data_IF_233553542532
#
_entry.id   IF_233553542532
#
_cell.length_a   1.000
_cell.length_b   1.000
_cell.length_c   1.000
_cell.angle_alpha   90.00
_cell.angle_beta   90.00
_cell.angle_gamma   90.00
#
_symmetry.space_group_name_H-M   'P 1'
#
loop_
_entity.id
_entity.type
_entity.pdbx_description
1 polymer ?
#
# COMPACT_ATOMS: atom_id res chain seq x y z
N UNK A 1 7.29 2.06 29.87
CA UNK A 1 7.43 2.66 28.32
C UNK A 1 8.88 3.24 27.86
N UNK A 2 8.95 4.43 28.97
CA UNK A 2 10.08 5.47 28.48
C UNK A 2 11.44 4.94 28.59
N UNK A 3 11.70 3.61 29.73
CA UNK A 3 12.78 3.20 29.90
C UNK A 3 13.23 1.99 29.11
N UNK A 4 12.01 1.46 28.39
CA UNK A 4 12.17 0.64 27.07
C UNK A 4 12.58 1.08 25.70
N UNK A 5 12.00 2.15 25.47
CA UNK A 5 12.10 2.87 24.27
C UNK A 5 13.76 3.24 24.13
N UNK A 6 14.13 4.09 25.57
CA UNK A 6 15.37 4.69 25.41
C UNK A 6 16.49 3.26 25.20
N UNK A 7 16.54 2.09 25.65
CA UNK A 7 17.39 1.11 25.48
C UNK A 7 18.00 1.00 24.70
N UNK A 8 16.78 0.56 23.61
CA UNK A 8 15.72 -0.03 22.17
C UNK A 8 17.17 1.08 21.82
N UNK A 9 16.50 2.67 21.52
CA UNK A 9 17.38 3.66 20.84
C UNK A 9 18.90 3.32 20.94
N UNK A 10 19.50 3.32 22.36
CA UNK A 10 20.75 3.47 22.50
C UNK A 10 21.53 1.80 21.41
N UNK A 11 20.55 0.90 21.58
CA UNK A 11 21.48 -0.30 21.37
C UNK A 11 21.39 -0.41 19.76
N UNK A 12 20.96 0.15 18.88
CA UNK A 12 20.79 0.49 17.27
C UNK A 12 21.85 1.30 17.04
N UNK A 13 22.10 2.56 17.61
CA UNK A 13 23.19 3.78 17.49
C UNK A 13 24.68 3.26 17.81
N UNK A 14 25.08 2.88 18.41
CA UNK A 14 26.25 2.37 19.02
C UNK A 14 27.09 0.95 17.86
N UNK A 15 25.56 0.53 17.26
CA UNK A 15 26.53 -0.99 16.59
C UNK A 15 26.79 -1.05 15.36
N UNK A 16 26.50 0.55 14.30
CA UNK A 16 26.32 0.35 12.83
C UNK A 16 27.06 1.32 12.50
N UNK A 17 28.26 1.26 12.07
CA UNK A 17 28.83 2.74 11.17
C UNK A 17 28.60 2.60 9.59
N UNK A 18 27.25 3.33 9.07
CA UNK A 18 26.80 3.38 8.61
C UNK A 18 25.01 3.85 8.58
N UNK A 19 24.90 4.80 9.61
CA UNK A 19 23.57 4.66 10.11
C UNK A 19 22.42 5.38 8.69
N UNK A 20 21.77 5.02 8.64
CA UNK A 20 20.66 5.96 7.75
C UNK A 20 19.46 5.67 8.34
N UNK A 21 18.23 6.73 8.53
CA UNK A 21 17.00 6.84 9.69
C UNK A 21 15.79 5.30 8.72
N UNK A 22 16.52 4.88 7.43
CA UNK A 22 15.64 3.83 7.33
C UNK A 22 16.01 2.35 7.41
N UNK A 23 16.88 2.18 8.28
CA UNK A 23 17.96 0.82 8.49
C UNK A 23 17.71 1.21 9.83
N UNK A 24 17.87 1.81 10.89
CA UNK A 24 16.66 2.10 12.03
C UNK A 24 15.34 2.09 12.21
N UNK A 25 14.60 2.02 11.32
CA UNK A 25 13.16 2.02 11.20
C UNK A 25 12.79 0.72 10.62
N UNK A 26 14.03 0.13 9.83
CA UNK A 26 13.75 -2.00 9.67
C UNK A 26 14.27 -2.31 10.95
N UNK A 27 14.80 -2.04 11.60
CA UNK A 27 15.63 -2.66 13.32
C UNK A 27 14.41 -2.59 14.18
N UNK A 28 13.80 -1.28 14.50
CA UNK A 28 12.93 -1.46 15.05
C UNK A 28 11.66 -2.15 14.97
N UNK A 29 11.33 -2.04 13.37
CA UNK A 29 10.08 -3.20 13.21
C UNK A 29 10.76 -4.78 13.71
N UNK A 30 11.73 -5.00 12.93
CA UNK A 30 12.00 -6.02 13.55
C UNK A 30 12.02 -6.47 15.01
N UNK A 31 12.60 -5.36 15.68
CA UNK A 31 12.57 -6.05 16.95
C UNK A 31 11.37 -5.74 17.73
N UNK A 32 10.23 -4.99 17.58
CA UNK A 32 8.82 -5.37 17.77
C UNK A 32 8.42 -6.58 17.02
N UNK A 33 9.03 -6.95 16.03
CA UNK A 33 8.28 -7.92 15.47
C UNK A 33 7.48 -8.72 16.39
N UNK A 34 7.99 -9.29 16.95
CA UNK A 34 6.81 -10.66 18.01
C UNK A 34 5.16 -9.94 18.44
N UNK A 35 5.12 -8.78 18.66
CA UNK A 35 4.30 -7.73 19.04
C UNK A 35 3.28 -7.09 17.96
N UNK A 36 3.69 -7.20 16.64
CA UNK A 36 3.45 -6.35 15.77
C UNK A 36 3.19 -7.85 14.77
N UNK A 37 3.38 -9.14 14.58
CA UNK A 37 3.44 -10.10 14.11
C UNK A 37 2.11 -11.10 14.46
N UNK A 38 1.48 -10.66 16.47
CA UNK A 38 0.56 -10.95 16.51
C UNK A 38 -0.81 -10.36 16.10
N UNK A 39 -0.35 -9.27 16.45
CA UNK A 39 -1.88 -8.19 15.97
C UNK A 39 -1.76 -8.24 14.14
N UNK A 40 -0.52 -8.46 13.82
CA UNK A 40 -0.43 -8.68 12.27
C UNK A 40 -1.24 -9.74 11.91
N UNK A 41 -1.33 -10.96 12.67
CA UNK A 41 -1.44 -12.38 12.43
C UNK A 41 -3.37 -12.03 12.91
N UNK A 42 -3.63 -11.57 13.09
CA UNK A 42 -4.90 -11.28 13.53
C UNK A 42 -5.86 -10.23 12.38
N UNK A 43 -5.18 -9.28 12.20
CA UNK A 43 -4.92 -8.36 11.19
C UNK A 43 -5.41 -9.10 10.02
N UNK A 44 -4.30 -10.12 8.78
CA UNK A 44 -4.38 -10.76 8.07
C UNK A 44 -5.67 -11.83 8.33
N UNK A 45 -6.20 -12.31 9.75
CA UNK A 45 -7.42 -13.12 9.91
C UNK A 45 -8.60 -12.34 10.06
N UNK A 46 -8.44 -10.80 9.76
CA UNK A 46 -9.61 -10.02 9.47
C UNK A 46 -9.99 -9.14 7.83
N UNK A 47 -8.67 -9.59 7.42
CA UNK A 47 -8.22 -9.45 5.58
C UNK A 47 -7.66 -8.03 5.88
N UNK A 48 -6.30 -7.78 4.70
CA UNK A 48 -5.52 -6.97 4.56
C UNK A 48 -6.61 -5.85 3.86
N UNK A 49 -7.16 -6.85 2.77
CA UNK A 49 -8.27 -5.32 2.52
C UNK A 49 -9.23 -4.89 2.81
N UNK A 50 -9.69 -5.41 3.92
CA UNK A 50 -10.65 -4.49 5.05
C UNK A 50 -9.66 -3.36 5.49
N UNK A 51 -8.56 -4.29 6.05
CA UNK A 51 -7.61 -2.97 6.52
C UNK A 51 -7.29 -1.68 5.67
N UNK A 52 -6.61 -2.10 5.01
CA UNK A 52 -6.66 -0.87 3.03
C UNK A 52 -7.91 0.41 3.19
N UNK A 53 -9.28 -0.39 3.19
CA UNK A 53 -10.82 0.05 3.15
C UNK A 53 -10.72 0.80 4.23
N UNK A 54 -10.43 0.42 5.54
CA UNK A 54 -10.84 1.12 6.71
C UNK A 54 -9.58 2.73 7.03
N UNK A 55 -8.57 2.25 6.05
CA UNK A 55 -7.24 3.40 6.06
C UNK A 55 -7.62 4.53 5.22
N UNK A 56 -7.90 3.90 3.77
CA UNK A 56 -8.72 5.03 2.85
C UNK A 56 -10.28 5.98 3.57
N UNK A 57 -10.82 4.81 3.86
CA UNK A 57 -12.26 5.20 4.32
C UNK A 57 -11.74 6.57 5.39
N UNK A 58 -11.25 6.14 6.49
CA UNK A 58 -10.48 7.39 7.31
C UNK A 58 -10.09 8.47 6.31
N UNK A 59 -8.98 8.88 5.63
CA UNK A 59 -8.85 9.34 5.14
C UNK A 59 -9.54 10.11 3.87
N UNK A 60 -10.45 9.46 3.34
CA UNK A 60 -11.93 10.67 3.02
C UNK A 60 -12.59 10.81 3.65
N UNK A 61 -13.20 10.56 4.93
CA UNK A 61 -14.03 11.35 5.63
C UNK A 61 -13.33 12.28 6.71
N UNK A 62 -11.68 12.07 7.02
CA UNK A 62 -10.86 13.08 7.93
C UNK A 62 -10.78 14.42 6.65
N UNK A 63 -10.46 13.90 5.74
CA UNK A 63 -10.19 15.09 4.67
C UNK A 63 -11.34 16.12 3.57
N UNK A 64 -12.61 15.35 4.28
CA UNK A 64 -14.30 15.28 3.22
C UNK A 64 -13.84 15.58 1.86
N UNK A 65 -12.99 14.72 1.35
CA UNK A 65 -12.83 13.81 0.11
C UNK A 65 -13.98 13.47 -0.62
N UNK A 66 -14.86 13.04 0.30
CA UNK A 66 -16.15 12.18 -0.29
C UNK A 66 -17.11 11.80 1.28
N UNK A 67 -17.90 10.52 0.59
CA UNK A 67 -18.75 9.97 1.05
C UNK A 67 -18.29 8.46 0.65
N UNK A 68 -18.49 7.51 1.92
CA UNK A 68 -18.82 6.15 1.48
C UNK A 68 -20.31 6.00 1.29
N UNK A 69 -20.84 5.12 -0.39
CA UNK A 69 -21.98 4.94 -0.68
C UNK A 69 -22.53 3.52 0.01
N UNK A 70 -21.40 2.58 -0.11
CA UNK A 70 -21.77 1.36 0.86
C UNK A 70 -20.44 0.97 0.88
N UNK A 71 -20.56 -0.25 1.61
CA UNK A 71 -18.96 -1.29 1.64
C UNK A 71 -18.45 -1.15 0.38
N UNK A 72 -17.29 -1.13 0.51
CA UNK A 72 -16.30 -1.37 -0.62
C UNK A 72 -16.85 -0.42 -2.07
N UNK A 73 -17.72 0.80 -1.23
CA UNK A 73 -17.57 1.97 -2.73
C UNK A 73 -18.02 3.21 -2.08
N UNK A 74 -16.99 4.31 -2.14
CA UNK A 74 -16.62 5.87 -2.21
C UNK A 74 -17.04 6.53 -3.31
N UNK A 75 -17.77 7.51 -3.11
CA UNK A 75 -17.48 8.52 -4.31
C UNK A 75 -17.01 9.81 -3.80
N UNK A 76 -16.37 10.36 -4.35
CA UNK A 76 -15.54 11.55 -4.31
C UNK A 76 -16.03 12.75 -4.92
N UNK A 77 -15.89 13.86 -3.97
CA UNK A 77 -16.27 15.18 -4.63
C UNK A 77 -15.84 15.62 -6.12
N UNK A 78 -15.10 14.84 -6.49
CA UNK A 78 -14.76 15.76 -7.67
C UNK A 78 -15.13 14.46 -9.08
N UNK A 79 -16.27 13.63 -8.10
CA UNK A 79 -16.94 12.61 -9.19
C UNK A 79 -16.39 11.60 -9.41
N UNK A 80 -14.76 11.44 -8.80
CA UNK A 80 -14.10 10.09 -8.87
C UNK A 80 -14.91 8.97 -7.80
N UNK A 81 -14.61 7.88 -8.05
CA UNK A 81 -15.58 7.01 -7.49
C UNK A 81 -13.80 5.78 -7.02
N UNK A 82 -14.37 4.79 -5.60
CA UNK A 82 -13.47 4.18 -5.30
C UNK A 82 -13.97 2.75 -4.65
N UNK A 83 -13.71 1.68 -5.36
CA UNK A 83 -14.37 0.50 -5.50
C UNK A 83 -13.42 -0.80 -5.43
N UNK A 84 -13.38 -1.50 -4.12
CA UNK A 84 -13.06 -2.07 -3.95
C UNK A 84 -13.64 -3.88 -4.13
N UNK A 85 -12.95 -4.53 -4.87
CA UNK A 85 -13.40 -5.58 -5.51
C UNK A 85 -12.70 -6.84 -5.84
N UNK A 86 -12.79 -7.82 -6.86
CA UNK A 86 -11.78 -8.94 -7.16
C UNK A 86 -10.81 -8.83 -7.91
N UNK A 87 -10.92 -7.65 -8.78
CA UNK A 87 -9.92 -7.61 -10.26
C UNK A 87 -10.42 -6.21 -10.44
N UNK A 88 -9.26 -5.05 -10.06
CA UNK A 88 -8.15 -5.55 -9.24
C UNK A 88 -8.64 -5.23 -7.76
N UNK A 89 -8.10 -5.69 -6.22
CA UNK A 89 -8.42 -5.79 -5.49
C UNK A 89 -8.63 -3.81 -5.23
N UNK A 90 -8.46 -2.80 -5.50
CA UNK A 90 -8.55 -1.55 -5.44
C UNK A 90 -8.34 -0.92 -6.81
N UNK A 91 -10.18 -0.47 -6.97
CA UNK A 91 -9.53 0.37 -8.68
C UNK A 91 -10.49 2.51 -8.06
N UNK A 92 -9.62 3.12 -8.48
CA UNK A 92 -10.37 4.01 -8.64
C UNK A 92 -10.68 4.66 -9.99
N UNK A 93 -11.74 5.07 -10.03
CA UNK A 93 -12.33 5.11 -11.08
C UNK A 93 -12.32 6.83 -11.50
N UNK A 94 -12.00 7.55 -12.60
CA UNK A 94 -12.36 9.00 -12.57
C UNK A 94 -13.73 9.31 -12.99
N UNK A 95 -14.18 10.69 -13.44
CA UNK A 95 -15.74 11.15 -13.46
C UNK A 95 -16.32 10.46 -14.60
N UNK A 96 -15.47 9.89 -15.52
CA UNK A 96 -15.92 8.97 -17.06
C UNK A 96 -16.10 7.56 -16.73
N UNK A 97 -15.61 6.93 -15.47
CA UNK A 97 -15.76 5.93 -14.79
C UNK A 97 -14.28 4.86 -15.94
N UNK A 98 -13.39 5.40 -15.90
CA UNK A 98 -12.22 5.32 -16.42
C UNK A 98 -11.60 4.59 -15.06
N UNK A 99 -11.07 3.61 -15.57
CA UNK A 99 -9.91 3.07 -14.08
C UNK A 99 -8.31 3.55 -14.26
N UNK A 100 -8.12 4.34 -13.53
CA UNK A 100 -6.79 5.48 -13.23
C UNK A 100 -6.12 4.91 -12.78
N UNK A 101 -5.96 3.69 -11.31
CA UNK A 101 -5.42 3.38 -10.67
C UNK A 101 -6.13 2.43 -10.18
N UNK A 102 -5.15 1.27 -9.99
CA UNK A 102 -5.33 -0.65 -9.82
C UNK A 102 -4.31 -0.51 -8.64
N UNK A 103 -4.92 -1.33 -7.60
CA UNK A 103 -4.02 -1.39 -6.19
C UNK A 103 -4.10 -3.40 -6.34
N UNK A 104 -3.45 -3.84 -5.75
CA UNK A 104 -3.20 -5.45 -5.86
C UNK A 104 -2.39 -5.40 -4.04
N UNK A 105 -3.64 -6.29 -3.36
CA UNK A 105 -3.02 -6.28 -2.07
C UNK A 105 -2.47 -7.92 -1.59
N UNK A 106 -1.62 -8.02 -1.17
CA UNK A 106 -0.90 -9.61 -0.64
C UNK A 106 -0.17 -9.52 0.72
N UNK A 107 -1.15 -9.53 1.80
CA UNK A 107 -0.85 -9.98 2.91
C UNK A 107 0.10 -10.53 3.62
N UNK A 108 -0.27 -11.82 3.00
CA UNK A 108 0.61 -12.70 3.30
C UNK A 108 2.06 -12.38 3.82
N UNK A 109 3.16 -12.95 4.83
CA UNK A 109 4.25 -12.60 5.10
C UNK A 109 5.34 -13.97 4.80
N UNK A 110 4.31 -14.91 4.23
CA UNK A 110 5.15 -15.89 3.84
C UNK A 110 6.19 -15.80 2.55
N UNK A 111 7.69 -15.82 2.87
CA UNK A 111 8.56 -15.62 2.05
C UNK A 111 8.25 -16.92 0.78
N UNK A 112 8.17 -18.19 1.21
CA UNK A 112 8.32 -19.21 -0.44
C UNK A 112 7.22 -18.93 -0.93
N UNK A 113 6.16 -18.36 -1.21
CA UNK A 113 5.24 -17.34 -1.91
C UNK A 113 4.87 -16.20 -2.34
N UNK A 114 6.54 -15.84 -2.02
CA UNK A 114 6.32 -14.32 -2.50
C UNK A 114 6.12 -14.43 -3.73
N UNK A 115 7.15 -15.13 -5.00
CA UNK A 115 7.69 -14.80 -6.31
C UNK A 115 5.99 -15.21 -7.06
N UNK A 116 5.21 -15.75 -6.40
CA UNK A 116 4.19 -16.80 -6.45
C UNK A 116 3.00 -15.18 -7.21
N UNK A 117 2.73 -14.88 -5.90
CA UNK A 117 1.94 -14.04 -5.38
C UNK A 117 1.90 -12.61 -6.21
N UNK A 118 3.54 -11.98 -6.30
CA UNK A 118 4.20 -11.14 -7.21
C UNK A 118 3.54 -11.13 -8.27
N UNK A 119 3.98 -12.41 -8.66
CA UNK A 119 3.37 -13.07 -10.39
C UNK A 119 1.77 -12.67 -10.91
N UNK A 120 1.30 -13.36 -10.06
CA UNK A 120 -0.04 -13.13 -10.07
C UNK A 120 -0.73 -11.08 -10.37
N UNK A 121 0.24 -10.87 -9.28
CA UNK A 121 -0.60 -9.47 -9.20
C UNK A 121 0.07 -8.55 -10.52
N UNK A 122 1.18 -9.01 -10.79
CA UNK A 122 1.61 -7.99 -12.00
C UNK A 122 0.74 -8.84 -13.61
N UNK A 123 0.05 -9.87 -13.64
CA UNK A 123 -0.99 -10.55 -14.60
C UNK A 123 -2.49 -9.77 -14.04
N UNK A 124 -2.91 -9.50 -13.23
CA UNK A 124 -3.76 -8.59 -13.18
C UNK A 124 -3.36 -7.16 -13.58
N UNK A 125 -2.54 -6.23 -13.04
CA UNK A 125 -2.03 -5.19 -13.91
C UNK A 125 -1.88 -5.24 -14.93
N UNK A 126 -0.91 -5.73 -16.26
CA UNK A 126 -1.14 -6.26 -17.30
C UNK A 126 -2.26 -6.34 -17.90
N UNK A 127 -3.60 -6.27 -17.52
CA UNK A 127 -5.24 -6.68 -17.94
C UNK A 127 -5.52 -5.32 -17.36
N UNK A 128 -5.04 -4.43 -16.66
CA UNK A 128 -5.87 -3.15 -16.46
C UNK A 128 -5.10 -2.14 -17.14
N UNK A 129 -3.91 -2.24 -17.55
CA UNK A 129 -2.79 -1.57 -18.47
C UNK A 129 -3.37 -1.51 -19.94
N UNK A 130 -3.84 -2.78 -20.19
CA UNK A 130 -4.29 -3.47 -21.83
C UNK A 130 -5.59 -2.60 -21.71
N UNK A 131 -6.35 -2.53 -20.97
CA UNK A 131 -7.87 -1.64 -20.76
C UNK A 131 -7.08 -0.04 -20.88
N UNK A 132 -6.86 0.78 -20.13
CA UNK A 132 -6.12 2.09 -19.49
C UNK A 132 -4.47 2.05 -19.88
N UNK A 133 -3.91 2.01 -21.09
CA UNK A 133 -2.07 2.32 -20.59
C UNK A 133 -1.74 3.24 -19.67
N UNK A 134 -2.60 4.17 -19.74
CA UNK A 134 -2.23 5.36 -18.11
C UNK A 134 -2.93 4.67 -16.93
N UNK A 135 -3.68 3.56 -16.55
CA UNK A 135 -3.63 3.41 -15.10
C UNK A 135 -2.31 2.95 -14.38
N UNK A 136 -2.69 3.82 -12.98
CA UNK A 136 -1.67 3.50 -12.46
C UNK A 136 -1.64 2.45 -11.47
N UNK A 137 -0.20 1.92 -10.88
CA UNK A 137 -0.70 0.45 -10.78
C UNK A 137 0.38 0.27 -9.82
N UNK A 138 -0.63 0.09 -8.18
CA UNK A 138 0.48 -0.50 -7.08
C UNK A 138 0.51 -1.52 -6.47
N UNK A 139 1.56 -1.87 -6.40
CA UNK A 139 1.17 -3.28 -5.78
C UNK A 139 1.75 -2.94 -4.37
N UNK A 140 0.45 -3.57 -3.24
CA UNK A 140 0.87 -3.21 -1.82
C UNK A 140 0.72 -4.83 -1.31
N UNK A 141 2.07 -5.24 -0.71
CA UNK A 141 2.62 -6.42 0.03
C UNK A 141 2.88 -6.74 0.93
N UNK A 142 2.96 -7.76 2.25
CA UNK A 142 3.65 -7.77 3.25
C UNK A 142 5.10 -8.23 3.47
N UNK A 143 5.42 -8.45 2.17
CA UNK A 143 6.34 -9.35 2.14
C UNK A 143 7.35 -9.09 0.94
N UNK A 144 8.81 -8.33 0.98
CA UNK A 144 9.18 -8.36 -0.56
C UNK A 144 10.82 -9.19 0.35
N UNK A 145 10.82 -9.80 -0.69
CA UNK A 145 12.55 -10.91 -0.81
C UNK A 145 13.15 -9.72 -1.93
N UNK A 146 14.42 -10.14 -2.08
CA UNK A 146 15.39 -9.64 -3.12
C UNK A 146 15.29 -9.60 -4.59
N UNK A 147 14.44 -10.90 -4.73
CA UNK A 147 14.11 -11.15 -5.87
C UNK A 147 12.54 -10.80 -6.25
N UNK A 148 11.84 -10.19 -5.39
CA UNK A 148 10.69 -9.94 -5.40
C UNK A 148 11.11 -8.30 -5.88
N UNK A 149 12.00 -7.55 -5.10
CA UNK A 149 12.52 -6.16 -4.92
C UNK A 149 12.94 -5.96 -6.72
N UNK A 150 13.49 -7.24 -7.09
CA UNK A 150 14.55 -6.84 -8.40
C UNK A 150 13.36 -6.91 -9.51
N UNK A 151 12.44 -8.16 -9.36
CA UNK A 151 11.36 -8.44 -10.40
C UNK A 151 10.42 -6.89 -10.69
N UNK A 152 10.04 -6.68 -9.63
CA UNK A 152 9.68 -4.90 -9.31
C UNK A 152 10.31 -3.99 -10.49
N UNK A 153 11.67 -3.49 -9.84
CA UNK A 153 12.64 -3.03 -10.52
C UNK A 153 12.31 -3.27 -12.05
N UNK A 154 12.36 -4.71 -12.49
CA UNK A 154 12.71 -4.61 -13.75
C UNK A 154 11.56 -4.65 -14.80
N UNK A 155 10.57 -4.91 -14.10
CA UNK A 155 8.94 -4.47 -15.02
C UNK A 155 8.43 -3.36 -14.90
N UNK A 156 7.57 -3.09 -16.02
CA UNK A 156 6.89 -1.85 -16.18
C UNK A 156 5.64 -1.67 -15.31
N UNK A 157 5.04 -3.09 -15.14
CA UNK A 157 3.60 -3.14 -14.97
C UNK A 157 3.47 -2.79 -13.06
N UNK A 158 3.94 -2.41 -12.53
CA UNK A 158 4.01 -1.75 -11.65
C UNK A 158 4.82 -0.57 -11.46
N UNK A 159 3.92 0.49 -11.29
CA UNK A 159 4.41 1.65 -10.90
C UNK A 159 4.82 2.60 -9.89
N UNK A 160 4.33 2.00 -8.54
CA UNK A 160 4.70 2.29 -7.32
C UNK A 160 4.09 0.56 -6.74
N UNK A 161 5.29 0.73 -5.65
CA UNK A 161 4.85 -0.37 -4.35
C UNK A 161 5.27 0.27 -3.02
N UNK A 162 4.37 -0.26 -2.16
CA UNK A 162 4.20 -0.40 -0.38
C UNK A 162 4.29 -1.11 -0.08
N UNK A 163 5.17 -1.41 1.41
CA UNK A 163 4.72 -2.51 2.62
C UNK A 163 3.58 -1.87 3.33
N UNK A 164 2.74 -3.20 3.25
CA UNK A 164 1.28 -2.91 3.65
C UNK A 164 1.32 -3.00 5.37
N UNK A 165 2.43 -3.82 5.72
CA UNK A 165 2.56 -3.86 7.53
C UNK A 165 2.81 -2.61 7.48
N UNK A 166 4.16 -1.49 6.82
CA UNK A 166 4.27 -0.42 7.26
C UNK A 166 2.80 0.74 7.08
N UNK A 167 2.57 0.56 6.07
CA UNK A 167 1.38 1.74 5.63
C UNK A 167 0.05 1.69 6.87
N UNK A 168 -0.29 0.47 7.57
CA UNK A 168 -0.98 0.27 8.60
C UNK A 168 -0.37 0.57 10.03
N UNK A 169 1.22 0.51 9.66
CA UNK A 169 1.69 0.99 11.66
C UNK A 169 2.40 1.90 11.77
N UNK A 170 3.13 2.57 10.36
CA UNK A 170 3.92 4.30 10.74
C UNK A 170 2.89 4.99 9.84
N UNK A 171 3.08 5.85 10.52
CA UNK A 171 2.23 6.85 10.01
C UNK A 171 3.10 7.58 8.68
N UNK A 172 4.27 7.50 9.07
CA UNK A 172 4.91 8.43 7.48
C UNK A 172 4.58 7.47 6.42
N UNK A 173 5.07 5.92 6.89
CA UNK A 173 4.26 5.57 5.55
C UNK A 173 3.05 5.41 5.21
N UNK A 174 2.35 5.45 5.93
CA UNK A 174 0.52 5.61 6.11
C UNK A 174 0.68 7.01 5.18
N UNK A 175 1.31 8.22 5.36
CA UNK A 175 0.72 9.30 4.88
C UNK A 175 1.38 9.44 3.37
N UNK A 176 2.93 8.52 3.20
CA UNK A 176 3.38 8.59 1.54
C UNK A 176 2.40 8.00 1.19
N UNK A 177 1.97 6.60 1.00
CA UNK A 177 0.88 5.95 0.39
C UNK A 177 -0.90 7.05 -0.32
N UNK A 178 -1.17 7.64 1.06
CA UNK A 178 -2.33 7.96 0.49
C UNK A 178 -2.25 9.24 -0.26
N UNK A 179 -1.04 10.33 0.25
CA UNK A 179 -0.48 11.58 -0.93
C UNK A 179 -0.15 10.88 -2.04
N UNK A 180 0.51 9.70 -2.22
CA UNK A 180 1.07 9.65 -3.64
C UNK A 180 -0.36 9.06 -4.06
N UNK A 181 -1.27 8.63 -3.60
CA UNK A 181 -2.84 8.04 -4.18
C UNK A 181 -3.16 9.12 -4.94
N UNK A 182 -3.69 9.99 -3.58
CA UNK A 182 -4.20 11.33 -3.71
C UNK A 182 -3.91 12.28 -4.33
N UNK A 183 -3.13 12.15 -4.96
CA UNK A 183 -2.60 13.24 -5.95
C UNK A 183 -2.67 12.88 -6.92
N UNK A 184 -2.27 11.52 -7.27
CA UNK A 184 -2.97 11.23 -8.98
C UNK A 184 -4.98 11.53 -9.12
N UNK A 185 -5.37 11.28 -8.03
CA UNK A 185 -6.71 12.01 -7.91
C UNK A 185 -7.12 13.35 -7.88
N UNK A 186 -6.09 13.79 -7.90
CA UNK A 186 -6.21 15.51 -7.41
C UNK A 186 -5.50 15.88 -9.02
N UNK A 187 -4.78 15.35 -9.61
CA UNK A 187 -4.46 15.45 -10.80
C UNK A 187 -4.91 15.84 -12.19
N UNK A 188 -5.15 16.90 -12.83
CA UNK A 188 -6.12 16.57 -13.75
C UNK A 188 -5.77 16.13 -14.69
N UNK A 189 -6.42 14.82 -15.83
CA UNK A 189 -5.92 14.34 -16.72
C UNK A 189 -5.93 15.46 -17.55
N UNK A 190 -4.53 15.34 -18.43
CA UNK A 190 -4.06 16.41 -19.29
C UNK A 190 -5.08 15.73 -20.68
N UNK A 191 -6.39 16.70 -20.57
CA UNK A 191 -7.43 16.57 -22.12
C UNK A 191 -6.46 17.27 -23.07
N UNK A 192 -6.63 15.80 -24.06
CA UNK A 192 -5.80 16.35 -25.53
C UNK A 192 -7.15 16.40 -25.99
N UNK A 193 -7.15 17.55 -26.14
CA UNK A 193 -7.95 18.43 -27.79
C UNK A 193 -7.23 17.76 -28.85
#
# INVERSE_FOLDING_TARGET
>A
MARAFNRIISGVIDTTPAYTVSLSRSAILAEIGTELQGTWANLIGKGAAKAVEDLISAHVASKGLGERVRKGLFRLANGWTIVFGAEPDVAFRDAEGRKQIAIEIKGSLDTAGAQTRYGEAKKSFAKQIAENPRCHTIYLASCFTDAVIQQIQSDKEVRDWFNLTSILYDEADKKAFLERVFHIVNTPGKRRS
#
